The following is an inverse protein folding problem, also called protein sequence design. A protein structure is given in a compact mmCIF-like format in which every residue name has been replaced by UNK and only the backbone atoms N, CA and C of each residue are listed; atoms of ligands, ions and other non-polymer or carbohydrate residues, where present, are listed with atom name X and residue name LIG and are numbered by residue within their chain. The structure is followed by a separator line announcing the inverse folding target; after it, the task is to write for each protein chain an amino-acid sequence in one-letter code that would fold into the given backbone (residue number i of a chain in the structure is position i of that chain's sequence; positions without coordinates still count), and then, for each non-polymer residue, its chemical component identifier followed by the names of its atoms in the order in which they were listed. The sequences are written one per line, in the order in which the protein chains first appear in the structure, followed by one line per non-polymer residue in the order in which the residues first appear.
data_IF_213228353874
#
_entry.id   IF_213228353874
#
_cell.length_a   1.000
_cell.length_b   1.000
_cell.length_c   1.000
_cell.angle_alpha   90.00
_cell.angle_beta   90.00
_cell.angle_gamma   90.00
#
_symmetry.space_group_name_H-M   'P 1'
#
loop_
_entity.id
_entity.type
_entity.pdbx_description
1 polymer ?
#
# COMPACT_ATOMS: atom_id res chain seq x y z
N UNK A 1 11.47 4.37 24.49
CA UNK A 1 10.56 5.29 23.53
C UNK A 1 9.23 5.62 23.20
N UNK A 2 8.67 6.70 23.30
CA UNK A 2 6.77 6.62 23.66
C UNK A 2 6.28 5.92 22.70
N UNK A 3 5.87 5.36 22.93
CA UNK A 3 4.31 4.58 21.73
C UNK A 3 3.78 5.55 21.33
N UNK A 4 3.52 5.42 20.15
CA UNK A 4 3.44 6.48 18.80
C UNK A 4 1.36 6.17 19.53
N UNK A 5 1.02 7.21 19.28
CA UNK A 5 -0.66 7.45 19.20
C UNK A 5 -1.26 6.98 17.83
N UNK A 6 -2.28 6.02 17.64
CA UNK A 6 -2.99 5.84 16.66
C UNK A 6 -2.88 7.09 15.59
N UNK A 7 -3.38 8.40 15.96
CA UNK A 7 -3.63 9.32 15.34
C UNK A 7 -2.47 10.26 14.75
N UNK A 8 -1.51 10.08 15.61
CA UNK A 8 0.11 10.62 15.26
C UNK A 8 1.01 9.16 14.02
N UNK A 9 0.59 8.31 14.09
CA UNK A 9 1.12 7.20 13.23
C UNK A 9 0.34 7.10 12.51
N UNK A 10 -1.31 7.84 12.01
CA UNK A 10 -1.80 7.55 11.14
C UNK A 10 -1.30 9.02 10.23
N UNK A 11 -1.62 9.90 10.72
CA UNK A 11 -0.95 11.10 10.28
C UNK A 11 0.78 10.99 9.64
N UNK A 12 1.72 10.41 9.95
CA UNK A 12 2.97 10.04 9.79
C UNK A 12 2.80 8.97 8.40
N UNK A 13 2.18 8.26 8.84
CA UNK A 13 1.99 7.32 7.50
C UNK A 13 1.11 7.90 6.25
N UNK A 14 0.75 8.84 6.50
CA UNK A 14 -0.34 9.39 5.50
C UNK A 14 0.54 10.31 4.89
N UNK A 15 1.57 10.88 5.81
CA UNK A 15 1.91 12.45 4.74
C UNK A 15 2.95 12.03 4.11
N UNK A 16 3.86 10.36 4.78
CA UNK A 16 4.55 9.80 3.63
C UNK A 16 4.34 9.00 2.78
N UNK A 17 2.86 8.68 2.38
CA UNK A 17 1.89 8.23 1.58
C UNK A 17 1.99 8.86 0.66
N UNK A 18 1.93 10.47 1.12
CA UNK A 18 1.61 11.55 0.06
C UNK A 18 2.75 11.55 -0.73
N UNK A 19 3.44 11.71 0.53
CA UNK A 19 5.52 12.35 -0.32
C UNK A 19 5.70 10.79 -0.86
N UNK A 20 5.37 9.96 -1.43
CA UNK A 20 5.82 8.95 -1.87
C UNK A 20 5.14 9.56 -3.26
N UNK A 21 4.02 9.02 -3.48
CA UNK A 21 3.24 9.79 -4.47
C UNK A 21 3.47 10.92 -5.30
N UNK A 22 3.88 12.09 -4.35
CA UNK A 22 4.44 12.98 -5.13
C UNK A 22 6.20 13.15 -5.96
N UNK A 23 7.04 12.53 -5.13
CA UNK A 23 7.76 12.22 -5.53
C UNK A 23 8.09 10.94 -6.65
N UNK A 24 7.08 10.12 -6.81
CA UNK A 24 7.31 9.32 -7.84
C UNK A 24 6.28 10.17 -9.02
N UNK A 25 5.61 10.71 -8.98
CA UNK A 25 5.00 11.97 -10.20
C UNK A 25 6.19 12.94 -10.66
N UNK A 26 6.68 13.63 -9.31
CA UNK A 26 8.15 14.58 -9.67
C UNK A 26 9.01 13.95 -10.48
N UNK A 27 9.97 13.30 -9.71
CA UNK A 27 11.01 12.57 -10.28
C UNK A 27 11.15 11.50 -11.16
N UNK A 28 10.00 10.75 -11.46
CA UNK A 28 9.94 9.92 -12.79
C UNK A 28 10.36 10.41 -14.41
N UNK A 29 9.68 11.59 -14.45
CA UNK A 29 9.99 12.40 -15.61
C UNK A 29 11.99 12.65 -15.96
N UNK A 30 12.52 12.90 -14.78
CA UNK A 30 13.72 13.20 -14.21
C UNK A 30 14.50 11.89 -14.55
N UNK A 31 14.03 10.89 -14.11
CA UNK A 31 15.18 10.03 -14.57
C UNK A 31 14.77 9.85 -16.04
N UNK A 32 13.73 9.77 -16.64
CA UNK A 32 13.90 9.05 -18.27
C UNK A 32 14.59 10.30 -18.80
N UNK A 33 14.78 11.63 -18.61
CA UNK A 33 15.49 12.32 -19.15
C UNK A 33 16.85 13.10 -18.53
N UNK A 34 17.49 11.83 -17.61
CA UNK A 34 19.06 12.18 -16.89
C UNK A 34 19.62 11.21 -17.95
N UNK A 35 21.16 11.53 -18.57
CA UNK A 35 21.66 10.64 -18.91
C UNK A 35 23.26 10.21 -18.16
N UNK A 36 23.20 10.75 -17.76
CA UNK A 36 24.44 10.56 -16.16
C UNK A 36 23.65 9.17 -15.28
N UNK A 37 24.62 7.69 -15.79
CA UNK A 37 23.85 7.13 -14.87
C UNK A 37 23.61 7.07 -13.08
N UNK A 38 24.67 7.57 -12.56
CA UNK A 38 25.03 7.73 -10.62
C UNK A 38 23.39 9.06 -10.96
N UNK A 39 23.05 10.20 -11.14
CA UNK A 39 22.31 10.77 -11.19
C UNK A 39 21.15 9.61 -11.04
N UNK A 40 20.94 9.19 -12.24
CA UNK A 40 19.48 8.30 -12.66
C UNK A 40 19.36 7.17 -11.21
N UNK A 41 20.44 6.60 -10.79
CA UNK A 41 20.20 5.77 -10.30
C UNK A 41 20.10 6.87 -8.45
N UNK A 42 20.19 7.69 -7.95
CA UNK A 42 19.99 8.30 -6.93
C UNK A 42 18.29 8.70 -7.23
N UNK A 43 17.88 8.93 -8.48
CA UNK A 43 16.57 9.65 -8.60
C UNK A 43 15.65 8.50 -9.04
N UNK A 44 15.95 7.24 -9.08
CA UNK A 44 15.41 5.91 -9.58
C UNK A 44 15.08 5.72 -7.64
N UNK A 45 15.95 5.77 -6.66
CA UNK A 45 15.94 5.15 -5.34
C UNK A 45 14.87 6.44 -4.23
N UNK A 46 15.28 7.55 -4.92
CA UNK A 46 14.44 8.64 -4.19
C UNK A 46 13.26 8.29 -3.33
N UNK A 47 11.84 7.89 -4.44
CA UNK A 47 10.68 7.29 -4.20
C UNK A 47 10.83 6.47 -2.68
N UNK A 48 11.80 5.40 -2.83
CA UNK A 48 11.96 4.69 -1.52
C UNK A 48 11.99 4.95 -0.24
N UNK A 49 12.47 6.23 -0.23
CA UNK A 49 12.91 6.88 1.23
C UNK A 49 11.70 6.78 1.82
N UNK A 50 10.52 7.21 2.11
CA UNK A 50 9.14 7.01 2.34
C UNK A 50 8.41 5.81 2.69
N UNK A 51 8.84 4.84 1.87
CA UNK A 51 8.40 4.05 1.70
C UNK A 51 9.17 2.77 3.18
N UNK A 52 10.35 3.51 3.00
CA UNK A 52 11.25 2.69 4.25
C UNK A 52 10.56 3.09 5.09
N UNK A 53 10.25 4.50 5.54
CA UNK A 53 9.99 5.03 6.67
C UNK A 53 8.82 4.39 7.50
N UNK A 54 7.99 4.59 5.86
CA UNK A 54 6.56 3.70 6.85
C UNK A 54 7.11 2.52 6.99
N UNK A 55 7.58 1.28 6.59
CA UNK A 55 8.04 0.21 7.27
C UNK A 55 8.91 1.01 8.59
N UNK A 56 9.36 1.34 8.69
CA UNK A 56 9.80 1.57 10.23
C UNK A 56 9.02 1.58 11.14
N UNK A 57 8.28 2.78 10.92
CA UNK A 57 7.04 3.31 11.27
C UNK A 57 5.99 2.12 11.86
N UNK A 58 5.42 0.82 10.95
CA UNK A 58 4.97 -0.25 11.03
C UNK A 58 5.91 -0.79 12.36
N UNK A 59 7.44 -1.08 12.16
CA UNK A 59 7.83 -1.58 13.16
C UNK A 59 8.02 -1.46 14.29
N UNK A 60 8.37 -0.01 14.62
CA UNK A 60 8.25 0.41 15.94
C UNK A 60 6.72 -0.10 16.68
N UNK A 61 5.80 0.50 15.66
CA UNK A 61 4.16 0.26 16.38
C UNK A 61 4.11 -1.15 16.62
N UNK A 62 4.32 -2.35 16.11
CA UNK A 62 4.06 -3.79 16.08
C UNK A 62 5.22 -4.08 17.52
N UNK A 63 6.49 -3.17 17.79
CA UNK A 63 7.18 -3.92 18.83
C UNK A 63 6.66 -2.94 20.46
N UNK A 64 5.86 -1.87 20.00
CA UNK A 64 5.11 -1.42 21.07
C UNK A 64 3.79 -1.56 21.23
N UNK A 65 3.38 -2.60 20.37
CA UNK A 65 2.05 -3.32 20.85
C UNK A 65 2.10 -4.50 21.71
N UNK A 66 1.05 -5.12 21.85
CA UNK A 66 0.64 -6.27 23.53
C UNK A 66 0.86 -7.26 22.80
N UNK A 67 1.44 -8.76 23.63
CA UNK A 67 1.83 -9.78 22.82
C UNK A 67 0.37 -10.60 21.67
N UNK A 68 -0.70 -10.24 22.10
CA UNK A 68 -1.82 -10.20 21.39
C UNK A 68 -1.77 -9.55 19.89
N UNK A 69 -1.82 -8.61 19.76
CA UNK A 69 -1.19 -7.48 18.84
C UNK A 69 -0.07 -7.93 18.04
N UNK A 70 0.92 -8.30 18.25
CA UNK A 70 2.25 -8.60 18.11
C UNK A 70 2.49 -10.18 17.23
N UNK A 71 1.62 -11.58 18.25
CA UNK A 71 1.16 -12.38 17.67
C UNK A 71 0.13 -12.01 16.16
N UNK A 72 -0.80 -11.46 16.02
CA UNK A 72 -1.56 -11.09 14.94
C UNK A 72 -0.70 -10.74 13.68
N UNK A 73 0.34 -9.77 14.25
CA UNK A 73 0.80 -9.22 13.09
C UNK A 73 1.72 -9.76 12.78
N UNK A 74 2.32 -10.89 12.99
CA UNK A 74 3.85 -12.14 13.20
C UNK A 74 3.14 -12.85 12.05
N UNK A 75 1.79 -13.09 12.12
CA UNK A 75 1.31 -14.70 11.53
C UNK A 75 0.85 -13.83 10.38
N UNK A 76 0.04 -12.60 10.51
CA UNK A 76 -0.27 -12.20 9.06
C UNK A 76 1.16 -11.52 7.64
N UNK A 77 2.13 -11.28 8.57
CA UNK A 77 3.35 -10.98 7.74
C UNK A 77 3.52 -12.27 7.13
N UNK A 78 3.66 -13.80 8.33
CA UNK A 78 4.16 -14.73 7.69
C UNK A 78 3.67 -15.36 6.50
N UNK A 79 2.62 -14.76 6.84
CA UNK A 79 1.42 -15.51 5.67
C UNK A 79 1.48 -14.53 4.48
N UNK A 80 1.64 -13.48 4.95
CA UNK A 80 2.24 -12.50 3.22
C UNK A 80 3.72 -12.86 2.83
N UNK A 81 4.29 -12.69 3.47
CA UNK A 81 5.89 -13.39 3.18
C UNK A 81 6.07 -14.89 2.36
N UNK A 82 4.93 -15.69 2.80
CA UNK A 82 4.94 -17.21 2.49
C UNK A 82 4.50 -17.29 1.04
N UNK A 83 2.83 -16.22 0.93
CA UNK A 83 2.13 -16.23 -0.29
C UNK A 83 2.87 -15.51 -1.18
N UNK A 84 3.49 -14.09 -1.00
CA UNK A 84 3.98 -13.26 -2.29
C UNK A 84 5.54 -13.78 -2.54
N UNK A 85 6.00 -15.03 -1.67
CA UNK A 85 7.75 -15.19 -1.85
C UNK A 85 7.02 -16.12 -2.97
N UNK A 86 6.36 -17.61 -2.22
CA UNK A 86 5.84 -18.64 -3.50
C UNK A 86 5.37 -17.73 -4.85
N UNK A 87 4.43 -16.89 -4.90
CA UNK A 87 4.24 -16.62 -6.14
C UNK A 87 5.24 -15.70 -6.72
N UNK A 88 5.98 -15.35 -6.18
CA UNK A 88 7.27 -14.40 -7.07
C UNK A 88 8.66 -15.76 -7.14
N UNK A 89 8.52 -16.91 -6.59
CA UNK A 89 9.64 -18.00 -7.04
C UNK A 89 9.00 -18.02 -8.31
N UNK A 90 7.73 -19.02 -7.92
CA UNK A 90 6.45 -19.28 -9.54
C UNK A 90 6.67 -18.44 -10.56
N UNK A 91 6.53 -17.26 -10.46
CA UNK A 91 7.26 -16.57 -11.81
C UNK A 91 8.40 -15.67 -12.15
N UNK A 92 9.34 -16.30 -11.09
CA UNK A 92 10.53 -16.29 -11.75
C UNK A 92 11.03 -17.60 -12.46
N UNK A 93 10.72 -18.59 -12.11
CA UNK A 93 10.65 -19.75 -12.70
C UNK A 93 10.37 -20.33 -14.38
N UNK A 94 9.04 -19.20 -14.18
CA UNK A 94 8.03 -19.05 -15.64
C UNK A 94 8.85 -18.26 -16.25
N UNK A 95 9.43 -17.21 -15.75
CA UNK A 95 10.29 -16.42 -16.60
C UNK A 95 11.62 -17.22 -17.36
N UNK A 96 12.03 -17.43 -16.21
CA UNK A 96 13.11 -18.41 -16.49
C UNK A 96 13.35 -19.18 -17.41
N UNK A 97 12.47 -19.77 -17.73
CA UNK A 97 11.79 -21.26 -18.60
C UNK A 97 11.38 -20.38 -19.75
N UNK A 98 11.31 -19.01 -20.00
CA UNK A 98 10.50 -17.87 -21.06
C UNK A 98 9.23 -18.39 -21.61
N UNK A 99 8.68 -19.11 -20.61
CA UNK A 99 7.08 -19.11 -20.32
C UNK A 99 6.23 -18.15 -20.45
N UNK A 100 6.55 -16.67 -19.47
CA UNK A 100 6.02 -16.05 -19.37
C UNK A 100 7.31 -14.90 -19.36
N UNK A 101 7.03 -14.09 -20.34
CA UNK A 101 7.87 -12.58 -20.03
C UNK A 101 7.11 -11.37 -19.46
N UNK A 102 8.55 -11.67 -18.20
CA UNK A 102 7.75 -10.60 -17.30
C UNK A 102 8.84 -9.57 -17.50
N UNK A 103 8.66 -7.94 -17.26
CA UNK A 103 9.46 -7.02 -17.71
C UNK A 103 9.80 -6.88 -15.78
N UNK A 104 11.02 -5.65 -15.89
CA UNK A 104 10.84 -5.39 -14.05
C UNK A 104 9.89 -4.19 -13.81
N UNK A 105 9.27 -4.26 -14.22
CA UNK A 105 7.85 -3.49 -13.84
C UNK A 105 6.94 -4.39 -12.76
N UNK A 106 7.49 -5.45 -12.77
CA UNK A 106 6.38 -6.33 -11.86
C UNK A 106 6.95 -5.90 -10.27
N UNK A 107 8.44 -5.89 -9.98
CA UNK A 107 8.87 -5.64 -8.82
C UNK A 107 8.10 -4.89 -8.04
N UNK A 108 7.92 -3.75 -8.89
CA UNK A 108 7.09 -2.51 -8.33
C UNK A 108 5.88 -3.28 -7.18
N UNK A 109 4.90 -4.61 -7.87
CA UNK A 109 3.44 -5.14 -7.52
C UNK A 109 3.75 -5.87 -6.36
N UNK A 110 5.54 -6.32 -6.06
CA UNK A 110 5.53 -7.16 -5.35
C UNK A 110 5.46 -6.34 -3.74
N UNK A 111 5.56 -5.37 -3.03
CA UNK A 111 5.11 -4.14 -2.08
C UNK A 111 3.35 -4.37 -1.85
N UNK A 112 2.72 -3.89 -2.93
CA UNK A 112 1.43 -3.69 -3.10
C UNK A 112 0.76 -4.91 -2.78
N UNK A 113 0.75 -6.21 -3.58
CA UNK A 113 0.67 -7.75 -2.76
C UNK A 113 0.38 -8.22 -1.63
N UNK A 114 2.06 -8.01 -1.23
CA UNK A 114 2.34 -7.93 0.66
C UNK A 114 1.91 -7.42 1.58
N UNK A 115 1.18 -6.13 1.11
CA UNK A 115 0.16 -5.39 1.83
C UNK A 115 -1.21 -5.78 1.63
N UNK A 116 -1.32 -6.03 0.86
CA UNK A 116 -2.67 -7.16 0.63
C UNK A 116 -2.98 -8.10 1.38
N UNK A 117 -1.87 -8.99 0.91
CA UNK A 117 -2.28 -10.37 1.75
C UNK A 117 -2.16 -10.39 3.35
N UNK A 118 -1.13 -9.00 3.64
CA UNK A 118 -1.13 -8.88 4.98
C UNK A 118 -2.11 -8.40 5.79
N UNK A 119 -2.65 -7.02 4.89
CA UNK A 119 -4.13 -6.68 6.12
C UNK A 119 -5.23 -8.09 5.72
N UNK A 120 -5.28 -8.94 4.62
CA UNK A 120 -6.66 -9.62 4.40
C UNK A 120 -6.58 -10.81 5.47
N UNK A 121 -5.17 -11.56 5.57
CA UNK A 121 -4.65 -12.30 6.98
C UNK A 121 -5.07 -11.66 8.01
N UNK A 122 -4.39 -10.21 8.65
CA UNK A 122 -4.58 -9.55 9.87
C UNK A 122 -6.80 -9.50 10.21
N UNK A 123 -6.95 -8.98 9.50
CA UNK A 123 -8.56 -8.99 9.36
C UNK A 123 -9.29 -9.88 9.87
N UNK A 124 -8.88 -11.54 8.97
CA UNK A 124 -9.21 -13.23 8.98
C UNK A 124 -8.84 -13.36 10.50
N UNK A 125 -7.73 -13.26 11.01
CA UNK A 125 -7.40 -13.87 12.05
C UNK A 125 -8.16 -12.96 13.41
N UNK A 126 -8.37 -11.70 13.45
CA UNK A 126 -8.73 -10.64 14.36
C UNK A 126 -10.55 -11.07 14.23
N UNK A 127 -10.77 -11.36 12.95
CA UNK A 127 -12.16 -11.49 13.25
C UNK A 127 -12.93 -12.80 13.39
N UNK A 128 -12.16 -13.78 13.12
CA UNK A 128 -12.74 -15.36 12.85
C UNK A 128 -11.67 -15.89 14.27
N UNK A 129 -10.89 -15.76 14.58
CA UNK A 129 -9.83 -16.34 15.79
C UNK A 129 -10.04 -15.73 16.95
N UNK A 130 -10.02 -14.43 17.16
CA UNK A 130 -9.93 -13.60 18.32
C UNK A 130 -11.29 -12.95 18.68
N UNK A 131 -12.21 -13.25 17.83
CA UNK A 131 -13.42 -12.73 17.65
C UNK A 131 -14.00 -10.96 18.07
N UNK A 132 -12.39 -10.47 17.81
CA UNK A 132 -12.56 -8.98 17.88
C UNK A 132 -13.31 -8.44 17.09
N UNK A 133 -14.09 -7.33 17.84
CA UNK A 133 -15.03 -6.35 16.41
C UNK A 133 -14.04 -5.46 15.58
N UNK A 134 -13.89 -5.47 14.20
CA UNK A 134 -13.05 -4.56 13.24
C UNK A 134 -13.53 -2.94 13.79
N UNK A 135 -14.13 -2.30 14.91
CA UNK A 135 -14.95 -1.41 15.45
C UNK A 135 -14.44 -1.09 16.80
N UNK A 136 -13.83 -1.82 17.42
CA UNK A 136 -13.35 -1.28 19.02
C UNK A 136 -12.49 0.30 18.25
N UNK A 137 -12.68 0.83 18.50
CA UNK A 137 -12.53 3.03 18.04
C UNK A 137 -10.98 2.85 18.95
N UNK A 138 -10.06 2.15 18.41
CA UNK A 138 -8.58 2.86 18.95
C UNK A 138 -8.07 4.04 18.68
N UNK A 139 -8.92 5.03 18.22
CA UNK A 139 -8.58 6.44 17.81
C UNK A 139 -7.52 6.32 16.25
N UNK A 140 -7.87 5.28 15.43
CA UNK A 140 -7.32 5.33 13.83
C UNK A 140 -8.52 6.21 13.52
N UNK A 141 -7.66 6.49 12.43
CA UNK A 141 -8.43 7.15 11.02
C UNK A 141 -9.65 6.53 10.64
N UNK A 142 -10.95 6.64 10.43
CA UNK A 142 -11.90 5.54 10.15
C UNK A 142 -11.63 4.91 8.95
N UNK A 143 -11.54 3.75 8.55
CA UNK A 143 -11.06 2.92 7.28
C UNK A 143 -11.72 4.03 5.83
N UNK A 144 -12.74 4.43 5.78
CA UNK A 144 -13.54 4.68 4.86
C UNK A 144 -12.22 5.99 4.69
N UNK A 145 -12.31 6.99 5.68
CA UNK A 145 -11.18 7.87 5.28
C UNK A 145 -9.67 7.79 4.52
N UNK A 146 -9.01 6.51 5.16
CA UNK A 146 -7.97 5.71 4.41
C UNK A 146 -8.42 5.47 3.14
N UNK A 147 -9.35 4.95 2.40
CA UNK A 147 -9.56 4.30 1.64
C UNK A 147 -9.87 5.49 0.73
N UNK A 148 -10.83 6.35 1.03
CA UNK A 148 -10.68 8.19 0.41
C UNK A 148 -9.46 8.39 -0.02
N UNK A 149 -8.17 8.34 1.04
CA UNK A 149 -7.25 9.17 0.86
C UNK A 149 -6.40 8.03 -0.63
N UNK A 150 -6.69 6.88 -0.49
CA UNK A 150 -6.15 6.28 -1.73
C UNK A 150 -6.26 6.39 -2.63
N UNK A 151 -7.80 6.17 -2.86
CA UNK A 151 -8.63 6.45 -4.00
C UNK A 151 -8.15 8.20 -4.98
N UNK A 152 -7.95 8.89 -3.68
CA UNK A 152 -7.47 10.51 -4.61
C UNK A 152 -6.70 10.48 -4.31
N UNK A 153 -5.12 9.26 -3.89
CA UNK A 153 -3.83 9.98 -4.70
C UNK A 153 -3.88 8.40 -5.85
N UNK A 154 -4.68 8.10 -5.84
CA UNK A 154 -4.94 6.80 -7.55
C UNK A 154 -5.16 8.32 -8.69
N UNK A 155 -6.44 8.80 -7.98
CA UNK A 155 -6.79 9.71 -9.01
C UNK A 155 -5.85 10.75 -9.94
N UNK A 156 -5.26 11.27 -8.30
CA UNK A 156 -3.99 12.79 -8.89
C UNK A 156 -3.12 11.46 -9.47
N UNK A 157 -2.70 10.23 -9.69
CA UNK A 157 -1.28 9.91 -10.48
C UNK A 157 -2.25 9.59 -11.70
N UNK A 158 -3.39 9.14 -11.83
CA UNK A 158 -4.30 9.04 -13.27
C UNK A 158 -4.19 10.15 -13.97
N UNK A 159 -4.97 11.42 -13.24
CA UNK A 159 -5.35 12.87 -13.54
C UNK A 159 -3.52 13.40 -14.14
N UNK A 160 -2.67 13.23 -13.58
CA UNK A 160 -1.05 13.73 -13.51
C UNK A 160 -0.47 12.73 -14.79
N UNK A 161 -0.53 11.55 -14.84
CA UNK A 161 -0.51 10.91 -15.93
C UNK A 161 -1.36 11.43 -17.44
N UNK A 162 -2.45 11.62 -16.98
CA UNK A 162 -2.87 11.78 -18.10
C UNK A 162 -3.23 13.30 -18.88
N UNK A 163 -2.57 14.56 -17.84
CA UNK A 163 -1.73 15.94 -18.21
C UNK A 163 -0.59 15.75 -19.05
N UNK A 164 0.64 14.66 -18.34
CA UNK A 164 1.88 14.26 -18.80
C UNK A 164 1.80 13.74 -20.94
N UNK A 165 0.57 13.74 -21.13
CA UNK A 165 0.28 13.07 -22.25
C UNK A 165 0.72 11.48 -22.03
N UNK A 166 0.93 10.49 -21.15
CA UNK A 166 0.56 9.20 -20.86
C UNK A 166 -0.43 8.29 -21.33
N UNK A 167 -0.62 7.93 -22.66
CA UNK A 167 -2.44 7.65 -22.91
C UNK A 167 -2.10 6.26 -22.97
N UNK A 168 -1.34 5.46 -22.41
CA UNK A 168 -0.95 4.01 -22.06
C UNK A 168 -2.91 3.62 -21.57
N UNK A 169 -3.77 2.73 -22.56
CA UNK A 169 -5.17 2.69 -21.98
C UNK A 169 -5.35 1.60 -20.82
N UNK A 170 -4.52 1.10 -20.78
CA UNK A 170 -4.03 0.45 -19.61
C UNK A 170 -4.00 0.48 -18.14
N UNK A 171 -3.17 1.34 -18.57
CA UNK A 171 -2.51 1.73 -16.96
C UNK A 171 -3.87 2.75 -16.63
N UNK A 172 -4.29 3.43 -17.71
CA UNK A 172 -5.47 4.75 -16.69
C UNK A 172 -6.64 3.63 -16.68
N UNK A 173 -6.94 2.92 -17.52
CA UNK A 173 -7.96 1.85 -17.37
C UNK A 173 -7.94 1.41 -15.83
N UNK A 174 -6.78 0.67 -15.19
CA UNK A 174 -6.50 0.20 -14.37
C UNK A 174 -6.16 1.17 -12.81
N UNK A 175 -5.78 2.16 -13.21
CA UNK A 175 -5.87 3.07 -12.14
C UNK A 175 -7.34 3.69 -11.37
N UNK A 176 -7.89 3.87 -12.75
CA UNK A 176 -9.25 4.31 -12.68
C UNK A 176 -9.82 3.29 -11.94
N UNK A 177 -9.95 2.00 -12.16
CA UNK A 177 -10.84 0.89 -11.52
C UNK A 177 -10.59 0.77 -10.31
N UNK A 178 -9.21 0.48 -10.31
CA UNK A 178 -9.12 0.18 -8.30
C UNK A 178 -9.60 1.73 -7.98
N UNK A 179 -9.01 3.23 -8.51
CA UNK A 179 -9.59 4.22 -7.84
C UNK A 179 -11.19 3.93 -7.67
N UNK A 180 -12.00 3.17 -8.61
CA UNK A 180 -13.44 3.58 -8.13
C UNK A 180 -13.72 2.17 -7.30
N UNK A 181 -12.86 1.06 -7.13
CA UNK A 181 -13.63 0.24 -6.27
C UNK A 181 -13.03 0.66 -4.99
N UNK A 182 -12.53 1.70 -4.74
CA UNK A 182 -11.95 1.84 -3.38
C UNK A 182 -13.05 2.67 -2.94
N UNK A 183 -13.04 3.99 -3.99
CA UNK A 183 -14.40 4.93 -3.67
C UNK A 183 -15.91 4.29 -3.16
N UNK A 184 -16.43 3.19 -4.22
CA UNK A 184 -17.43 2.08 -3.83
C UNK A 184 -17.11 1.60 -2.52
N UNK A 185 -16.14 0.65 -2.09
CA UNK A 185 -15.80 0.52 -0.67
C UNK A 185 -15.92 1.52 0.37
N UNK A 186 -15.34 2.49 0.30
CA UNK A 186 -16.01 3.35 1.35
C UNK A 186 -17.05 4.07 1.93
N UNK A 187 -17.96 4.30 0.22
CA UNK A 187 -19.41 4.67 0.44
C UNK A 187 -19.43 3.33 0.97
N UNK A 188 -19.41 2.21 0.80
CA UNK A 188 -20.47 0.95 1.52
C UNK A 188 -19.88 1.07 2.85
N UNK A 189 -18.87 1.07 3.37
CA UNK A 189 -18.62 1.13 4.48
C UNK A 189 -19.14 2.82 5.47
N UNK A 190 -19.04 3.38 4.67
CA UNK A 190 -19.84 4.75 5.47
C UNK A 190 -21.32 4.56 5.22
N UNK A 191 -22.10 4.00 4.62
CA UNK A 191 -23.37 3.80 4.52
C UNK A 191 -23.87 2.71 5.67
N UNK A 192 -23.05 1.56 6.07
CA UNK A 192 -22.99 0.71 6.86
C UNK A 192 -22.71 1.44 8.14
N UNK A 193 -22.32 2.28 8.34
CA UNK A 193 -21.86 3.02 9.41
C UNK A 193 -22.89 3.67 9.92
N UNK A 194 -23.68 4.40 8.80
CA UNK A 194 -25.00 5.42 9.04
C UNK A 194 -26.18 4.34 9.70
N UNK A 195 -26.19 3.13 8.87
CA UNK A 195 -27.09 2.14 9.19
C UNK A 195 -27.02 1.82 10.63
N UNK A 196 -26.11 1.83 11.11
CA UNK A 196 -25.43 1.59 12.31
C UNK A 196 -25.75 2.06 14.20
N UNK A 197 -25.82 3.60 13.23
CA UNK A 197 -26.49 4.54 14.33
C UNK A 197 -28.07 4.22 14.59
N UNK A 198 -28.18 4.49 15.96
CA UNK A 198 -29.57 4.64 16.03
C UNK A 198 -30.50 5.61 15.62
#
# INVERSE_FOLDING_TARGET
MRRLTPRQYDRRASISMCAYVALMVLVWPLVRGTPATGIKFLLAVVPVLPMLYVIGLMALRIRYSDELEQRTHLVALGAATAVVGALSLVGGFLAAGKVVALDGSILIWVFPALVMVYGSTRWWVMTRLYGGAPDCDDGHAPMWRRMLLVAALMGFVGLAAWWKGDRDPFRLGMLCGMGASLLVAALVVLFRRRRKLP
#
